data_IF_119620178696
#
_entry.id   IF_119620178696
#
_cell.length_a   1.000
_cell.length_b   1.000
_cell.length_c   1.000
_cell.angle_alpha   90.00
_cell.angle_beta   90.00
_cell.angle_gamma   90.00
#
_symmetry.space_group_name_H-M   'P 1'
#
loop_
_entity.id
_entity.type
_entity.pdbx_description
1 polymer ?
#
# COMPACT_ATOMS: atom_id res chain seq x y z
N UNK A 1 16.20 -0.27 6.08
CA UNK A 1 15.13 -0.88 5.87
C UNK A 1 14.28 -0.31 4.58
N UNK A 2 13.69 -0.82 3.61
CA UNK A 2 12.89 -0.30 3.22
C UNK A 2 11.23 -1.36 3.39
N UNK A 3 10.35 -0.91 3.84
CA UNK A 3 9.04 -1.08 4.27
C UNK A 3 7.67 -0.24 3.78
N UNK A 4 6.72 -1.02 3.61
CA UNK A 4 5.18 -0.71 3.41
C UNK A 4 4.66 -1.19 4.68
N UNK A 5 3.87 -0.40 5.36
CA UNK A 5 2.69 -0.43 6.17
C UNK A 5 1.48 -0.12 6.45
N UNK A 6 0.31 -0.95 6.01
CA UNK A 6 -0.81 -0.23 5.89
C UNK A 6 -1.81 -0.29 7.57
N UNK A 7 -2.41 0.79 8.09
CA UNK A 7 -3.08 0.83 9.50
C UNK A 7 -4.56 0.81 8.98
N UNK A 8 -5.40 0.52 9.64
CA UNK A 8 -6.86 0.32 9.75
C UNK A 8 -7.40 1.55 10.81
N UNK A 9 -7.65 2.83 10.01
CA UNK A 9 -8.15 3.68 10.87
C UNK A 9 -9.71 3.52 11.59
N UNK A 10 -10.62 2.87 10.35
CA UNK A 10 -11.53 2.80 10.81
C UNK A 10 -12.53 1.80 9.29
N UNK A 11 -13.41 1.48 9.82
CA UNK A 11 -14.35 1.12 8.36
C UNK A 11 -16.18 1.44 8.21
N UNK A 12 -16.55 1.83 7.42
CA UNK A 12 -17.88 2.01 7.10
C UNK A 12 -18.36 0.76 6.48
N UNK A 13 -19.82 0.10 7.50
CA UNK A 13 -20.05 -1.02 6.59
C UNK A 13 -21.09 -0.51 5.44
N UNK A 14 -21.85 0.54 5.36
CA UNK A 14 -23.06 0.87 4.59
C UNK A 14 -21.82 1.20 3.47
N UNK A 15 -20.77 1.71 2.91
CA UNK A 15 -20.46 1.95 2.23
C UNK A 15 -18.79 0.89 1.47
N UNK A 16 -18.52 0.03 2.44
CA UNK A 16 -17.69 -0.69 1.92
C UNK A 16 -16.36 -0.12 2.31
N UNK A 17 -15.88 1.22 2.61
CA UNK A 17 -14.71 2.00 2.69
C UNK A 17 -14.12 1.90 4.03
N UNK A 18 -12.97 1.52 3.61
CA UNK A 18 -11.90 1.46 4.87
C UNK A 18 -11.06 3.14 5.20
N UNK A 19 -10.59 3.61 5.66
CA UNK A 19 -9.91 4.57 6.29
C UNK A 19 -8.39 3.84 6.58
N UNK A 20 -7.65 3.97 5.83
CA UNK A 20 -6.28 3.37 6.09
C UNK A 20 -4.98 4.69 6.15
N UNK A 21 -4.30 4.25 7.07
CA UNK A 21 -3.13 5.27 6.21
C UNK A 21 -2.04 3.96 6.07
N UNK A 22 -1.37 4.78 5.47
CA UNK A 22 -0.07 3.92 4.16
C UNK A 22 1.12 4.74 4.90
N UNK A 23 2.20 4.39 5.48
CA UNK A 23 3.26 4.43 5.58
C UNK A 23 4.64 3.86 4.48
N UNK A 24 5.28 4.49 4.19
CA UNK A 24 6.69 3.95 3.77
C UNK A 24 7.91 4.68 4.21
N UNK A 25 8.57 3.60 4.40
CA UNK A 25 9.97 3.73 4.17
C UNK A 25 11.15 3.09 3.54
N UNK A 26 12.32 4.53 2.83
CA UNK A 26 13.05 3.75 2.30
C UNK A 26 14.51 4.42 3.27
N UNK A 27 15.35 3.87 3.85
CA UNK A 27 16.18 4.50 4.82
C UNK A 27 16.14 5.30 5.78
N UNK A 28 16.45 6.50 5.34
CA UNK A 28 15.79 7.56 6.28
C UNK A 28 14.68 8.33 6.11
N UNK A 29 14.22 8.24 4.74
CA UNK A 29 13.22 8.99 4.06
C UNK A 29 11.70 8.56 4.57
N UNK A 30 10.45 8.75 4.98
CA UNK A 30 9.46 8.71 5.42
C UNK A 30 8.29 9.25 5.24
N UNK A 31 7.71 8.72 4.54
CA UNK A 31 6.60 9.48 4.04
C UNK A 31 5.13 8.54 4.30
N UNK A 32 4.12 9.19 4.63
CA UNK A 32 2.66 9.02 5.26
C UNK A 32 1.61 9.62 4.55
N UNK A 33 0.49 8.99 4.18
CA UNK A 33 -0.77 9.48 3.63
C UNK A 33 -1.56 8.62 4.33
N UNK A 34 -3.43 9.36 4.26
CA UNK A 34 -4.60 8.67 4.45
C UNK A 34 -5.27 8.51 3.42
N UNK A 35 -5.70 7.80 3.50
CA UNK A 35 -6.80 7.65 1.78
C UNK A 35 -8.12 6.57 2.29
N UNK A 36 -9.23 6.79 1.65
CA UNK A 36 -9.83 5.58 1.50
C UNK A 36 -9.92 4.44 0.32
N UNK A 37 -10.31 3.54 0.62
CA UNK A 37 -10.98 2.05 0.24
C UNK A 37 -11.31 1.75 0.17
N UNK A 38 -11.41 1.07 -0.92
CA UNK A 38 -13.12 0.02 -0.71
C UNK A 38 -12.30 -1.45 -0.60
N UNK A 39 -13.35 -1.84 -0.01
CA UNK A 39 -13.31 -3.71 0.37
C UNK A 39 -12.80 -4.01 -1.18
N UNK A 40 -13.13 -4.09 -2.20
CA UNK A 40 -12.76 -4.64 -3.59
C UNK A 40 -11.84 -4.15 -3.85
N UNK A 41 -11.23 -2.87 -3.39
CA UNK A 41 -9.75 -2.47 -4.19
C UNK A 41 -8.70 -2.75 -3.10
N UNK A 42 -9.37 -3.06 -1.79
CA UNK A 42 -8.11 -3.94 -1.46
C UNK A 42 -7.65 -5.45 -1.38
N UNK A 43 -8.56 -5.97 -2.07
CA UNK A 43 -8.87 -7.22 -2.19
C UNK A 43 -8.01 -6.83 -3.36
N UNK A 44 -8.45 -6.88 -4.22
CA UNK A 44 -7.33 -6.30 -5.77
C UNK A 44 -5.98 -6.47 -5.64
N UNK A 45 -5.78 -5.28 -4.87
CA UNK A 45 -4.61 -5.02 -4.35
C UNK A 45 -3.23 -6.10 -3.46
N UNK A 46 -4.48 -7.08 -3.28
CA UNK A 46 -3.65 -7.94 -1.92
C UNK A 46 -3.19 -9.17 -3.18
N UNK A 47 -4.82 -9.83 -3.79
CA UNK A 47 -4.06 -10.46 -5.14
C UNK A 47 -2.96 -10.25 -5.94
N UNK A 48 -3.53 -9.25 -6.64
CA UNK A 48 -2.05 -8.24 -7.62
C UNK A 48 -0.74 -8.44 -6.80
N UNK A 49 -0.73 -8.45 -5.69
CA UNK A 49 1.00 -8.61 -4.69
C UNK A 49 0.94 -9.76 -4.69
N UNK A 50 0.18 -11.16 -4.96
CA UNK A 50 0.65 -12.65 -4.78
C UNK A 50 0.58 -12.62 -6.59
N UNK A 51 0.89 -12.06 -7.46
CA UNK A 51 1.01 -12.45 -8.60
C UNK A 51 1.77 -11.40 -9.12
N UNK A 52 2.79 -10.64 -8.17
CA UNK A 52 3.46 -9.59 -8.92
C UNK A 52 4.62 -9.49 -10.38
N UNK A 53 5.15 -11.59 -9.96
CA UNK A 53 6.19 -11.99 -11.36
C UNK A 53 5.26 -11.64 -12.74
N UNK A 54 3.89 -11.91 -12.46
CA UNK A 54 3.22 -12.07 -14.17
C UNK A 54 2.82 -10.80 -14.37
N UNK A 55 2.27 -9.97 -13.00
CA UNK A 55 1.67 -8.80 -13.07
C UNK A 55 2.66 -7.70 -12.59
N UNK A 56 2.19 -6.74 -13.22
CA UNK A 56 2.11 -5.17 -12.74
C UNK A 56 0.99 -4.52 -11.83
N UNK A 57 1.04 -3.78 -10.60
CA UNK A 57 -0.13 -3.39 -10.37
C UNK A 57 0.06 -1.77 -10.41
N UNK A 58 -1.29 -0.54 -10.48
CA UNK A 58 -1.09 0.38 -10.47
C UNK A 58 -2.80 0.65 -10.08
N UNK A 59 -2.58 1.53 -9.10
CA UNK A 59 -3.88 1.80 -8.11
C UNK A 59 -3.87 3.49 -7.42
N UNK A 60 -4.87 4.31 -7.30
CA UNK A 60 -4.64 5.34 -7.21
C UNK A 60 -5.74 5.52 -6.39
N UNK A 61 -5.79 5.82 -5.25
CA UNK A 61 -6.77 6.46 -4.57
C UNK A 61 -6.91 8.09 -3.56
N UNK A 62 -8.08 8.87 -2.81
CA UNK A 62 -7.93 9.82 -2.87
C UNK A 62 -8.96 9.72 -1.60
N UNK A 63 -9.45 11.29 -1.20
CA UNK A 63 -10.79 11.28 -0.21
C UNK A 63 -11.53 11.51 -0.94
N UNK A 64 -12.86 10.58 -0.50
CA UNK A 64 -14.04 10.79 -0.93
C UNK A 64 -14.56 11.89 -1.51
N UNK A 65 -14.25 13.10 -1.01
CA UNK A 65 -14.85 14.53 -1.31
C UNK A 65 -14.17 15.36 -2.38
N UNK A 66 -12.82 14.19 -3.07
CA UNK A 66 -11.83 15.03 -4.29
C UNK A 66 -10.93 16.17 -3.16
N UNK A 67 -11.23 16.51 -1.75
CA UNK A 67 -9.61 17.29 -0.80
C UNK A 67 -9.65 16.12 -0.14
N UNK A 68 -7.88 16.58 -0.30
CA UNK A 68 -7.18 15.85 0.57
C UNK A 68 -6.13 15.21 0.58
N UNK A 69 -5.32 14.46 1.22
CA UNK A 69 -4.81 12.91 0.52
C UNK A 69 -4.70 12.17 -0.62
N UNK A 70 -3.79 12.38 -1.75
CA UNK A 70 -3.92 11.49 -2.75
C UNK A 70 -2.64 10.78 -2.47
N UNK A 71 -2.92 9.05 -2.91
CA UNK A 71 -2.08 7.95 -3.58
C UNK A 71 -1.91 7.08 -4.27
N UNK A 72 -1.03 7.49 -5.06
CA UNK A 72 -0.57 6.51 -6.29
C UNK A 72 0.35 5.55 -5.95
N UNK A 73 0.20 4.15 -6.13
CA UNK A 73 0.76 3.00 -5.57
C UNK A 73 1.09 2.54 -7.02
N UNK A 74 2.39 1.48 -7.79
CA UNK A 74 2.41 0.93 -8.66
C UNK A 74 4.26 -0.37 -7.99
N UNK A 75 3.87 -1.11 -8.99
CA UNK A 75 4.51 -1.95 -8.35
C UNK A 75 4.98 -3.39 -9.50
N UNK A 76 5.78 -3.98 -9.38
CA UNK A 76 6.26 -4.47 -10.89
C UNK A 76 7.42 -6.00 -10.08
N UNK A 77 7.46 -6.95 -10.15
CA UNK A 77 8.61 -7.61 -10.09
C UNK A 77 10.06 -6.90 -11.05
N UNK A 78 10.99 -7.59 -10.61
CA UNK A 78 12.18 -7.02 -11.45
C UNK A 78 12.37 -7.65 -12.82
N UNK A 79 12.75 -6.73 -13.93
CA UNK A 79 12.80 -7.35 -15.10
C UNK A 79 14.32 -8.28 -14.95
N UNK A 80 15.11 -7.95 -14.26
CA UNK A 80 16.34 -9.07 -14.20
C UNK A 80 16.29 -10.53 -14.21
N UNK A 81 14.87 -11.44 -13.57
CA UNK A 81 15.21 -12.51 -13.00
C UNK A 81 15.13 -12.90 -11.53
N UNK A 82 15.77 -11.34 -10.72
CA UNK A 82 15.65 -11.43 -9.09
C UNK A 82 14.56 -11.57 -8.96
N UNK A 83 14.56 -12.34 -7.36
CA UNK A 83 13.25 -12.78 -7.01
C UNK A 83 12.59 -11.39 -5.59
N UNK A 84 12.77 -10.25 -6.65
CA UNK A 84 12.43 -8.90 -5.81
C UNK A 84 11.25 -8.11 -6.67
N UNK A 85 10.64 -7.46 -5.98
CA UNK A 85 9.65 -6.25 -6.67
C UNK A 85 9.78 -5.34 -6.46
N UNK A 86 9.39 -4.38 -6.96
CA UNK A 86 9.52 -3.12 -6.70
C UNK A 86 8.67 -2.09 -6.36
N UNK A 87 7.74 -1.48 -5.71
CA UNK A 87 7.13 -0.78 -4.99
C UNK A 87 7.70 1.02 -5.58
N UNK A 88 6.55 1.61 -6.25
CA UNK A 88 6.97 2.86 -6.20
C UNK A 88 5.59 3.90 -5.50
N UNK A 89 5.69 4.38 -5.04
CA UNK A 89 4.61 5.52 -3.79
C UNK A 89 5.02 6.50 -4.54
N UNK A 90 3.75 7.37 -4.68
CA UNK A 90 3.58 8.81 -4.61
C UNK A 90 2.79 9.43 -4.35
N UNK A 91 2.72 10.50 -3.36
CA UNK A 91 1.44 10.91 -2.08
C UNK A 91 1.60 12.48 -2.64
N UNK A 92 0.30 12.86 -2.63
CA UNK A 92 0.63 14.67 -2.98
C UNK A 92 -0.50 14.88 -1.46
N UNK A 93 -0.77 16.11 -1.10
CA UNK A 93 -1.13 16.15 0.20
C UNK A 93 -2.33 17.67 -0.62
N UNK A 94 -2.63 17.40 -1.85
CA UNK A 94 -3.97 18.38 -2.84
C UNK A 94 -4.50 17.14 -4.12
N UNK A 95 -5.53 17.44 -4.10
CA UNK A 95 -5.85 16.23 -5.50
C UNK A 95 -5.36 16.59 -7.08
N UNK A 96 -4.74 18.07 -6.88
CA UNK A 96 -4.26 18.24 -8.12
C UNK A 96 -2.31 17.91 -7.81
N UNK A 97 -1.64 16.90 -7.16
CA UNK A 97 -0.60 16.66 -7.00
C UNK A 97 -0.05 17.80 -7.24
N UNK A 98 0.01 18.79 -6.83
CA UNK A 98 1.03 20.53 -6.70
C UNK A 98 1.93 19.76 -5.93
N UNK A 99 2.23 19.56 -4.55
CA UNK A 99 3.00 19.55 -3.72
C UNK A 99 2.85 17.58 -3.51
N UNK A 100 3.92 16.91 -4.34
CA UNK A 100 4.01 15.35 -4.61
C UNK A 100 5.26 15.01 -3.51
N UNK A 101 5.38 13.76 -2.89
CA UNK A 101 6.42 13.23 -2.86
C UNK A 101 6.63 12.04 -3.42
N UNK A 102 7.57 11.29 -3.63
CA UNK A 102 7.51 10.15 -4.17
C UNK A 102 8.73 8.87 -3.63
N UNK A 103 8.89 8.06 -3.66
CA UNK A 103 9.14 7.24 -2.98
C UNK A 103 9.31 5.80 -3.54
N UNK A 104 10.42 5.39 -3.21
CA UNK A 104 10.77 3.34 -3.79
C UNK A 104 11.04 2.29 -3.10
N UNK A 105 10.41 1.10 -2.77
CA UNK A 105 10.64 0.35 -2.33
C UNK A 105 10.92 -0.77 -2.57
N UNK A 106 11.92 -1.42 -2.42
CA UNK A 106 12.50 -3.18 -2.67
C UNK A 106 12.09 -3.92 -1.79
N UNK A 107 11.54 -5.13 -2.02
CA UNK A 107 11.44 -6.22 -1.21
C UNK A 107 11.42 -7.51 -2.23
N UNK A 108 11.34 -8.48 -1.11
CA UNK A 108 11.53 -10.03 -2.15
C UNK A 108 9.79 -10.22 -2.48
N UNK A 109 9.49 -10.90 -4.06
CA UNK A 109 8.68 -11.30 -3.80
C UNK A 109 7.94 -11.98 -3.06
N UNK A 110 8.45 -12.78 -2.10
CA UNK A 110 7.65 -13.75 -1.35
C UNK A 110 7.34 -12.87 -0.17
N UNK A 111 7.83 -11.51 0.14
CA UNK A 111 7.77 -10.72 1.25
C UNK A 111 6.10 -9.81 0.25
N UNK A 112 6.09 -9.57 -1.15
CA UNK A 112 5.12 -9.26 -1.35
C UNK A 112 3.52 -10.44 -1.57
N UNK A 113 3.75 -11.56 -1.97
CA UNK A 113 2.88 -12.48 -1.77
C UNK A 113 2.71 -12.88 -0.10
N UNK A 114 3.33 -12.80 1.06
CA UNK A 114 2.75 -13.18 2.00
C UNK A 114 2.03 -11.97 2.61
N UNK A 115 2.27 -10.38 2.22
CA UNK A 115 1.56 -9.07 1.89
C UNK A 115 0.25 -9.45 1.42
N UNK A 116 -0.12 -9.83 0.52
CA UNK A 116 -0.98 -10.20 -0.04
C UNK A 116 -2.23 -11.54 0.44
N UNK A 117 -1.68 -12.32 0.76
CA UNK A 117 -2.33 -13.24 1.37
C UNK A 117 -2.93 -12.85 2.88
N UNK A 118 -2.10 -11.92 3.52
CA UNK A 118 -2.71 -11.45 5.07
C UNK A 118 -3.44 -10.28 4.76
N UNK A 119 -4.29 -9.85 3.45
CA UNK A 119 -4.97 -8.35 3.24
C UNK A 119 -5.98 -8.86 3.76
N UNK A 120 -6.89 -10.28 3.46
CA UNK A 120 -8.26 -10.83 4.20
C UNK A 120 -8.10 -10.54 5.25
N UNK A 121 -7.10 -11.04 6.65
CA UNK A 121 -7.21 -11.07 8.10
C UNK A 121 -6.98 -9.26 8.28
N UNK A 122 -6.03 -8.39 7.52
CA UNK A 122 -5.69 -7.49 7.75
C UNK A 122 -7.44 -6.50 8.08
N UNK A 123 -8.27 -7.10 6.64
CA UNK A 123 -9.51 -6.23 6.67
C UNK A 123 -10.40 -6.70 7.82
N UNK A 124 -10.43 -7.70 8.12
CA UNK A 124 -11.26 -8.33 8.99
C UNK A 124 -10.96 -8.06 10.38
N UNK A 125 -9.45 -7.32 10.68
CA UNK A 125 -9.21 -6.42 12.18
C UNK A 125 -9.76 -5.74 12.31
N UNK A 126 -8.90 -5.36 13.61
CA UNK A 126 -10.17 -4.24 14.62
C UNK A 126 -9.63 -3.25 14.04
N UNK A 127 -9.86 -2.10 14.22
CA UNK A 127 -9.47 -0.78 14.42
C UNK A 127 -7.93 -0.36 14.72
N UNK A 128 -7.08 -0.04 14.20
CA UNK A 128 -5.30 -0.53 14.35
C UNK A 128 -4.59 -1.31 13.94
N UNK A 129 -5.66 -2.56 13.43
CA UNK A 129 -5.05 -3.46 12.80
C UNK A 129 -3.78 -3.12 11.97
N UNK A 130 -2.68 -3.58 11.69
CA UNK A 130 -0.98 -3.37 10.95
C UNK A 130 -0.94 -4.46 10.17
N UNK A 131 -0.89 -4.15 8.74
CA UNK A 131 0.22 -4.71 7.58
C UNK A 131 1.18 -4.72 7.55
N UNK A 132 2.51 -4.96 7.25
CA UNK A 132 3.29 -4.61 7.23
C UNK A 132 3.90 -5.46 6.00
N UNK A 133 4.75 -5.30 4.53
CA UNK A 133 5.58 -5.44 3.69
C UNK A 133 6.64 -6.46 4.24
N UNK A 134 7.44 -6.23 5.01
CA UNK A 134 8.81 -6.61 5.44
C UNK A 134 8.28 -7.15 7.09
N UNK A 135 8.00 -8.26 7.17
CA UNK A 135 7.78 -8.42 9.20
C UNK A 135 8.65 -8.21 10.02
N UNK A 136 9.70 -8.24 9.10
CA UNK A 136 11.19 -8.09 10.43
C UNK A 136 11.33 -7.08 10.62
N UNK A 137 10.43 -6.26 11.20
CA UNK A 137 10.95 -4.50 11.87
C UNK A 137 11.69 -4.52 12.88
N UNK A 138 12.59 -4.57 12.12
CA UNK A 138 13.87 -4.23 13.64
C UNK A 138 13.71 -2.24 13.49
N UNK A 139 13.73 -2.04 15.14
CA UNK A 139 14.20 -1.20 15.69
C UNK A 139 15.58 -0.37 16.00
#
# INVERSE_FOLDING_TARGET
>A
MDNLILEKLGYREEKDVYGIKVTAFNGSTCMSVRVFMTGSELKSFGEECRDLLQNSLLHQWGEEDGNGDCLKLMARGSADGSAEGRLFMKAALRPDWADTACLSITASLGDFDAFGAAMSAFMEGEEGAVLALCKDIRY
#
